data_IF_237432528532
#
_entry.id   IF_237432528532
#
_cell.length_a   1.000
_cell.length_b   1.000
_cell.length_c   1.000
_cell.angle_alpha   90.00
_cell.angle_beta   90.00
_cell.angle_gamma   90.00
#
_symmetry.space_group_name_H-M   'P 1'
#
loop_
_entity.id
_entity.type
_entity.pdbx_description
1 polymer ?
#
# COMPACT_ATOMS: atom_id res chain seq x y z
N UNK A 1 25.49 -0.36 3.84
CA UNK A 1 24.11 -1.24 2.94
C UNK A 1 23.02 -1.07 3.33
N UNK A 2 22.33 -0.61 2.79
CA UNK A 2 20.39 -0.46 2.74
C UNK A 2 20.23 -1.79 3.28
N UNK A 3 19.70 -1.81 3.89
CA UNK A 3 18.13 -2.71 4.74
C UNK A 3 17.26 -2.20 3.83
N UNK A 4 16.86 -3.38 2.97
CA UNK A 4 15.52 -3.57 2.94
C UNK A 4 14.87 -3.46 3.91
N UNK A 5 13.79 -2.70 4.23
CA UNK A 5 12.77 -2.95 5.13
C UNK A 5 11.86 -3.77 4.42
N UNK A 6 11.50 -5.03 5.25
CA UNK A 6 10.13 -5.66 4.61
C UNK A 6 8.96 -5.20 5.58
N UNK A 7 7.74 -5.13 5.58
CA UNK A 7 6.85 -4.08 6.21
C UNK A 7 5.22 -4.70 5.82
N UNK A 8 4.55 -5.35 7.01
CA UNK A 8 3.22 -5.66 6.70
C UNK A 8 2.35 -4.01 6.40
N UNK A 9 1.19 -4.27 5.93
CA UNK A 9 -0.09 -3.67 5.48
C UNK A 9 -1.24 -4.23 6.24
N UNK A 10 -1.41 -3.63 7.27
CA UNK A 10 -2.83 -4.33 7.56
C UNK A 10 -3.31 -3.08 8.05
N UNK A 11 -5.30 -3.12 7.01
CA UNK A 11 -6.48 -2.30 7.61
C UNK A 11 -6.59 -2.70 8.91
N UNK A 12 -7.48 -1.24 9.46
CA UNK A 12 -8.32 -1.49 11.08
C UNK A 12 -9.54 -1.86 10.43
N UNK A 13 -9.74 -3.35 11.31
CA UNK A 13 -10.91 -3.85 11.22
C UNK A 13 -11.21 -3.69 12.21
N UNK A 14 -12.28 -3.32 12.84
CA UNK A 14 -13.29 -2.88 13.73
C UNK A 14 -13.47 -4.36 14.40
N UNK A 15 -13.03 -5.21 15.54
CA UNK A 15 -13.45 -6.32 15.72
C UNK A 15 -14.90 -6.24 16.14
N UNK A 16 -15.83 -7.35 15.77
CA UNK A 16 -16.99 -7.17 16.65
C UNK A 16 -16.83 -9.11 17.04
N UNK A 17 -16.77 -9.24 18.41
CA UNK A 17 -16.89 -10.65 18.89
C UNK A 17 -17.68 -11.54 18.57
N UNK A 18 -17.43 -12.62 18.03
CA UNK A 18 -18.16 -14.18 18.19
C UNK A 18 -17.54 -15.00 18.49
N UNK A 19 -17.41 -15.67 19.62
CA UNK A 19 -16.57 -17.08 19.54
C UNK A 19 -16.91 -17.71 18.84
N UNK A 20 -16.34 -18.33 17.47
CA UNK A 20 -16.69 -19.82 17.34
C UNK A 20 -15.48 -20.92 16.97
N UNK A 21 -14.75 -21.68 17.61
CA UNK A 21 -14.07 -22.79 17.49
C UNK A 21 -13.52 -23.16 15.53
N UNK A 22 -12.98 -22.48 14.98
CA UNK A 22 -13.00 -22.96 13.51
C UNK A 22 -11.95 -24.26 13.24
N UNK A 23 -12.22 -24.98 12.39
CA UNK A 23 -11.08 -26.31 12.94
C UNK A 23 -9.63 -25.69 12.20
N UNK A 24 -8.55 -26.83 12.78
CA UNK A 24 -6.97 -26.58 12.72
C UNK A 24 -7.05 -27.03 10.92
N UNK A 25 -7.34 -26.08 10.03
CA UNK A 25 -6.44 -26.12 8.69
C UNK A 25 -7.33 -24.99 7.87
N UNK A 26 -7.30 -23.55 8.86
CA UNK A 26 -7.94 -22.27 8.07
C UNK A 26 -6.11 -21.84 8.33
N UNK A 27 -5.11 -22.13 7.37
CA UNK A 27 -4.30 -21.40 7.07
C UNK A 27 -4.51 -19.92 6.22
N UNK A 28 -5.18 -19.23 7.46
CA UNK A 28 -4.80 -17.68 6.78
C UNK A 28 -4.19 -17.17 6.24
N UNK A 29 -3.92 -16.88 4.72
CA UNK A 29 -3.07 -16.37 3.93
C UNK A 29 -1.85 -15.52 4.83
N UNK A 30 -0.81 -16.37 5.45
CA UNK A 30 0.10 -15.38 5.73
C UNK A 30 0.31 -13.64 4.86
N UNK A 31 -0.17 -12.96 5.43
CA UNK A 31 -0.20 -11.56 5.29
C UNK A 31 0.95 -11.63 4.32
N UNK A 32 0.70 -10.69 3.40
CA UNK A 32 1.41 -10.69 2.13
C UNK A 32 2.77 -9.76 2.59
N UNK A 33 4.02 -10.47 1.96
CA UNK A 33 5.64 -9.31 2.70
C UNK A 33 5.27 -8.23 1.61
N UNK A 34 5.59 -6.94 2.33
CA UNK A 34 5.42 -5.50 1.29
C UNK A 34 7.09 -5.14 1.22
N UNK A 35 7.89 -5.02 0.30
CA UNK A 35 8.87 -4.52 0.03
C UNK A 35 8.72 -2.89 -0.04
N UNK A 36 9.59 -2.25 0.30
CA UNK A 36 9.51 -0.49 0.53
C UNK A 36 10.64 -0.28 0.47
N UNK A 37 10.82 0.36 -0.68
CA UNK A 37 11.67 1.81 -0.73
C UNK A 37 12.04 3.06 -1.08
N UNK A 38 12.52 3.85 -0.68
CA UNK A 38 12.18 5.36 -0.89
C UNK A 38 12.54 5.70 -2.20
N UNK A 39 11.79 6.26 -3.23
CA UNK A 39 11.76 7.17 -4.17
C UNK A 39 12.94 8.30 -4.15
N UNK A 40 14.07 7.98 -4.25
CA UNK A 40 15.10 9.15 -4.51
C UNK A 40 14.95 10.39 -5.48
N UNK A 41 14.29 9.88 -6.71
CA UNK A 41 13.90 11.13 -7.92
C UNK A 41 12.94 12.10 -7.33
N UNK A 42 12.02 11.37 -6.64
CA UNK A 42 11.44 12.69 -5.89
C UNK A 42 11.54 13.14 -4.54
N UNK A 43 11.42 14.55 -4.27
CA UNK A 43 11.14 15.35 -2.98
C UNK A 43 10.65 14.58 -1.37
N UNK A 44 12.19 14.11 -0.99
CA UNK A 44 12.34 13.62 0.48
C UNK A 44 11.38 13.98 1.22
N UNK A 45 10.90 15.47 1.16
CA UNK A 45 10.06 15.72 2.46
C UNK A 45 8.66 15.31 2.34
N UNK A 46 8.02 14.62 1.33
CA UNK A 46 7.02 14.30 0.74
C UNK A 46 7.19 12.52 1.13
N UNK A 47 8.20 12.13 1.81
CA UNK A 47 8.48 10.79 2.35
C UNK A 47 7.85 9.88 0.73
N UNK A 48 8.13 10.17 -0.73
CA UNK A 48 7.98 8.99 -1.59
C UNK A 48 8.54 7.54 -1.63
N UNK A 49 7.49 6.62 -1.44
CA UNK A 49 7.99 5.44 -1.45
C UNK A 49 7.10 4.83 -2.72
N UNK A 50 7.80 3.23 -3.15
CA UNK A 50 7.80 2.79 -4.00
C UNK A 50 7.40 1.24 -2.80
N UNK A 51 6.68 0.55 -3.44
CA UNK A 51 5.82 -0.60 -2.79
C UNK A 51 5.72 -1.91 -3.69
N UNK A 52 6.40 -2.49 -3.16
CA UNK A 52 6.65 -4.50 -4.31
C UNK A 52 6.27 -5.60 -3.48
N UNK A 53 5.51 -6.51 -3.87
CA UNK A 53 5.32 -7.88 -3.13
C UNK A 53 6.00 -8.88 -4.16
N UNK A 54 5.80 -10.31 -3.46
CA UNK A 54 6.69 -11.29 -3.92
C UNK A 54 8.45 -10.86 -4.12
N UNK A 55 8.82 -10.57 -2.83
CA UNK A 55 10.29 -10.25 -2.34
C UNK A 55 10.57 -8.44 -3.43
N UNK A 56 9.76 -8.36 -3.96
CA UNK A 56 10.30 -6.93 -4.79
C UNK A 56 10.34 -7.12 -6.23
N UNK A 57 9.51 -8.30 -6.47
CA UNK A 57 9.51 -8.79 -7.82
C UNK A 57 8.55 -8.61 -9.07
N UNK A 58 7.58 -7.98 -8.38
CA UNK A 58 6.40 -7.47 -8.36
C UNK A 58 6.13 -5.66 -7.85
N UNK A 59 5.94 -4.52 -8.24
CA UNK A 59 5.34 -3.48 -7.90
C UNK A 59 4.38 -2.74 -8.10
N UNK A 60 3.70 -2.03 -7.07
CA UNK A 60 2.14 -1.52 -7.11
C UNK A 60 2.13 -0.56 -8.07
N UNK A 61 1.42 0.04 -8.99
CA UNK A 61 1.52 1.10 -10.22
C UNK A 61 0.04 1.78 -10.16
N UNK A 62 -0.01 2.49 -10.24
CA UNK A 62 -1.08 3.46 -10.44
C UNK A 62 -1.52 3.61 -12.24
N UNK A 63 -0.83 2.64 -13.08
CA UNK A 63 -1.09 3.17 -14.71
C UNK A 63 -0.33 4.35 -14.55
N UNK A 64 -0.87 4.65 -16.21
CA UNK A 64 -0.62 6.15 -16.70
C UNK A 64 -1.68 6.80 -17.79
N UNK A 65 -3.07 6.08 -17.27
CA UNK A 65 -4.41 6.43 -18.08
C UNK A 65 -4.92 7.65 -17.67
N UNK A 66 -5.79 8.08 -17.85
CA UNK A 66 -6.65 9.31 -17.45
C UNK A 66 -7.30 8.97 -16.31
N UNK A 67 -7.53 8.30 -15.43
CA UNK A 67 -8.10 7.46 -14.64
C UNK A 67 -7.09 6.68 -14.11
N UNK A 68 -6.70 6.66 -12.65
CA UNK A 68 -5.86 5.65 -11.82
C UNK A 68 -6.18 4.64 -11.77
N UNK A 69 -5.64 3.24 -12.22
CA UNK A 69 -5.89 2.10 -12.06
C UNK A 69 -4.72 1.44 -11.22
N UNK A 70 -4.73 1.00 -10.17
CA UNK A 70 -4.34 0.57 -9.07
C UNK A 70 -3.82 -0.94 -9.60
N UNK A 71 -2.81 -1.62 -10.13
CA UNK A 71 -2.19 -2.64 -10.76
C UNK A 71 -1.16 -3.03 -10.26
N UNK A 72 -0.30 -4.41 -9.91
CA UNK A 72 1.08 -5.06 -9.94
C UNK A 72 1.78 -5.30 -11.18
N UNK A 73 2.80 -4.27 -11.94
CA UNK A 73 3.26 -4.43 -12.77
C UNK A 73 4.94 -5.71 -12.40
N UNK A 74 5.24 -6.28 -13.61
CA UNK A 74 6.26 -7.02 -13.38
C UNK A 74 7.66 -6.47 -13.28
N UNK A 75 7.83 -5.37 -12.98
CA UNK A 75 8.93 -4.83 -12.74
C UNK A 75 9.49 -5.02 -11.06
N UNK A 76 10.97 -5.26 -11.34
CA UNK A 76 11.75 -5.61 -10.00
C UNK A 76 11.90 -3.34 -8.93
N UNK A 77 11.45 -3.97 -7.84
CA UNK A 77 11.81 -2.95 -6.91
C UNK A 77 12.96 -2.11 -6.71
N UNK A 78 14.30 -2.42 -7.32
CA UNK A 78 15.25 -2.39 -7.13
C UNK A 78 15.86 -2.16 -8.51
N UNK A 79 15.69 -2.13 -9.67
CA UNK A 79 15.00 -1.36 -11.02
C UNK A 79 14.76 0.14 -11.01
N UNK A 80 13.43 0.15 -10.02
CA UNK A 80 13.14 1.62 -9.87
C UNK A 80 13.93 2.16 -9.00
N UNK A 81 14.18 2.02 -7.87
CA UNK A 81 15.21 2.08 -6.38
C UNK A 81 16.13 3.16 -7.51
N UNK A 82 16.77 1.95 -8.51
CA UNK A 82 18.41 2.39 -9.00
C UNK A 82 18.53 3.62 -10.14
N UNK A 83 16.98 2.77 -10.78
CA UNK A 83 17.02 3.53 -12.21
C UNK A 83 17.21 4.96 -11.85
N UNK A 84 17.03 5.62 -12.84
CA UNK A 84 16.91 6.89 -13.27
C UNK A 84 15.62 7.57 -14.14
N UNK A 85 14.67 6.50 -14.26
CA UNK A 85 13.82 6.25 -15.25
C UNK A 85 12.41 6.88 -14.22
N UNK A 86 11.48 7.70 -15.04
CA UNK A 86 10.20 8.43 -14.22
C UNK A 86 9.27 7.27 -13.82
N UNK A 87 9.64 6.94 -12.38
CA UNK A 87 8.62 5.54 -11.16
C UNK A 87 7.56 6.25 -10.64
N UNK A 88 7.28 7.72 -10.86
CA UNK A 88 6.26 8.08 -10.51
C UNK A 88 4.71 7.78 -10.54
N UNK A 89 4.44 6.72 -11.36
CA UNK A 89 3.41 6.26 -11.54
C UNK A 89 3.56 4.81 -10.93
N UNK A 90 4.59 4.74 -10.14
CA UNK A 90 5.09 3.41 -9.31
C UNK A 90 5.34 4.08 -7.64
N UNK A 91 4.89 5.51 -7.18
CA UNK A 91 5.39 5.75 -6.30
C UNK A 91 3.67 6.43 -5.56
N UNK A 92 4.52 6.05 -4.01
CA UNK A 92 3.32 6.76 -2.95
C UNK A 92 4.07 7.57 -2.22
N UNK A 93 3.04 9.34 -2.06
CA UNK A 93 3.60 9.42 -0.58
C UNK A 93 2.92 9.11 0.42
N UNK A 94 3.59 8.68 1.56
CA UNK A 94 3.78 8.32 2.84
C UNK A 94 3.13 9.25 3.96
N UNK A 95 2.08 9.57 4.06
CA UNK A 95 1.93 10.14 5.33
C UNK A 95 1.62 9.28 6.56
N UNK A 96 2.35 9.67 7.77
CA UNK A 96 2.60 9.23 8.89
C UNK A 96 1.66 10.44 9.64
N UNK A 97 0.78 9.33 9.84
CA UNK A 97 -0.50 9.19 10.90
C UNK A 97 -0.73 9.06 12.84
N UNK A 98 0.69 8.43 12.53
CA UNK A 98 0.77 8.18 14.31
C UNK A 98 0.97 6.94 14.39
N UNK A 99 0.09 6.14 14.41
CA UNK A 99 -0.02 4.65 14.46
C UNK A 99 -0.13 3.96 13.15
N UNK A 100 -0.80 4.35 12.34
CA UNK A 100 -1.19 4.38 10.41
C UNK A 100 -0.43 5.61 9.63
N UNK A 101 -0.44 4.87 8.60
CA UNK A 101 -0.13 5.54 7.32
C UNK A 101 -0.95 5.85 6.53
N UNK A 102 -1.39 6.63 5.70
CA UNK A 102 -2.25 7.12 4.70
C UNK A 102 -0.82 7.06 3.12
N UNK A 103 -1.72 6.59 1.93
CA UNK A 103 -0.43 6.18 0.86
C UNK A 103 -1.06 7.09 -0.28
N UNK A 104 -1.06 8.45 -0.64
CA UNK A 104 -1.25 9.10 -1.89
C UNK A 104 -0.40 8.49 -3.41
N UNK A 105 -0.89 8.58 -4.38
CA UNK A 105 -0.35 8.37 -5.48
C UNK A 105 0.09 9.98 -5.91
N UNK A 106 1.96 9.46 -6.18
CA UNK A 106 2.14 10.76 -6.71
C UNK A 106 1.96 11.26 -8.22
N UNK A 107 1.32 9.93 -9.41
CA UNK A 107 0.91 10.46 -9.97
C UNK A 107 -0.41 10.97 -10.38
N UNK A 108 -1.12 10.64 -9.53
CA UNK A 108 -2.78 10.78 -9.19
C UNK A 108 -2.92 11.85 -8.00
N UNK A 109 -2.13 13.05 -7.87
CA UNK A 109 -2.62 13.72 -6.55
C UNK A 109 -4.49 13.84 -6.17
N UNK A 110 -4.63 13.76 -5.07
CA UNK A 110 -5.89 13.61 -4.18
C UNK A 110 -6.35 12.03 -4.37
N UNK A 111 -5.80 11.13 -4.67
CA UNK A 111 -5.95 9.28 -5.05
C UNK A 111 -5.06 8.52 -3.89
N UNK A 112 -5.49 8.02 -3.62
CA UNK A 112 -5.03 7.44 -1.60
C UNK A 112 -5.11 5.73 -1.78
N UNK A 113 -4.70 4.84 -1.62
CA UNK A 113 -4.84 3.41 -1.32
C UNK A 113 -6.00 3.62 -0.61
N UNK A 114 -6.49 2.63 -0.58
CA UNK A 114 -7.90 2.06 -0.15
C UNK A 114 -8.12 0.26 0.39
N UNK A 115 -8.88 -0.18 1.41
CA UNK A 115 -9.06 -1.18 1.18
C UNK A 115 -10.95 -0.78 1.49
N UNK A 116 -11.48 -2.04 0.81
CA UNK A 116 -13.23 -2.13 1.17
C UNK A 116 -13.21 -2.37 2.48
N UNK A 117 -14.86 -1.86 3.29
CA UNK A 117 -14.61 -2.41 4.72
C UNK A 117 -15.26 -3.75 4.36
N UNK A 118 -15.48 -4.64 3.96
CA UNK A 118 -15.83 -5.91 3.01
C UNK A 118 -14.66 -6.83 3.31
N UNK A 119 -14.47 -7.70 3.73
CA UNK A 119 -13.05 -9.10 3.47
C UNK A 119 -13.19 -9.23 2.28
N UNK A 120 -12.08 -9.48 2.27
CA UNK A 120 -11.54 -10.24 0.61
C UNK A 120 -11.46 -9.72 -0.88
N UNK A 121 -12.00 -8.36 -0.22
CA UNK A 121 -11.92 -6.98 -1.78
C UNK A 121 -10.73 -6.80 -2.17
N UNK A 122 -10.28 -6.50 -3.19
CA UNK A 122 -8.78 -6.14 -3.99
C UNK A 122 -8.59 -4.66 -3.05
N UNK A 123 -7.33 -4.53 -3.00
CA UNK A 123 -7.24 -2.88 -2.96
C UNK A 123 -7.03 -2.52 -3.85
N UNK A 124 -7.70 -1.02 -3.70
CA UNK A 124 -7.70 -0.31 -5.06
C UNK A 124 -7.17 1.54 -4.52
N UNK A 125 -7.46 2.30 -5.33
CA UNK A 125 -7.12 3.68 -5.25
C UNK A 125 -8.59 4.54 -5.08
N UNK A 126 -8.67 5.80 -4.40
CA UNK A 126 -10.17 6.80 -3.71
C UNK A 126 -9.57 7.90 -3.65
N UNK A 127 -10.35 8.81 -3.68
CA UNK A 127 -10.61 9.85 -3.28
C UNK A 127 -11.00 10.26 -2.20
N UNK A 128 -10.86 10.90 -1.36
CA UNK A 128 -11.25 10.89 0.37
C UNK A 128 -12.66 12.45 0.17
N UNK A 129 -13.74 11.62 0.25
CA UNK A 129 -14.56 12.77 0.48
C UNK A 129 -14.42 13.42 1.74
N UNK A 130 -14.91 14.74 1.99
CA UNK A 130 -14.96 15.44 3.35
C UNK A 130 -16.19 15.06 4.44
N UNK A 131 -17.78 13.74 4.05
CA UNK A 131 -18.68 13.71 5.16
C UNK A 131 -18.35 12.04 4.47
N UNK A 132 -17.22 11.31 5.49
CA UNK A 132 -17.50 9.30 5.55
C UNK A 132 -18.47 9.36 6.26
N UNK A 133 -19.01 8.44 4.93
CA UNK A 133 -20.53 7.03 5.81
C UNK A 133 -19.43 5.77 6.25
N UNK A 134 -20.47 5.06 6.85
CA UNK A 134 -19.24 4.33 7.67
C UNK A 134 -19.13 3.00 6.61
N UNK A 135 -19.89 3.36 5.40
CA UNK A 135 -19.28 2.20 4.50
C UNK A 135 -18.24 2.92 3.34
N UNK A 136 -17.58 3.97 3.68
CA UNK A 136 -16.49 4.34 3.17
C UNK A 136 -15.40 3.53 2.70
N UNK A 137 -14.37 3.70 2.03
CA UNK A 137 -13.24 3.07 1.52
C UNK A 137 -12.15 3.38 2.78
N UNK A 138 -11.62 2.52 3.37
CA UNK A 138 -10.77 2.80 4.63
C UNK A 138 -9.37 2.96 4.03
N UNK A 139 -8.54 4.47 4.25
CA UNK A 139 -7.21 4.69 3.75
C UNK A 139 -5.86 4.65 4.63
N UNK A 140 -6.43 4.61 5.40
CA UNK A 140 -5.08 4.20 6.81
C UNK A 140 -4.55 2.83 7.01
N UNK A 141 -3.76 2.83 7.14
CA UNK A 141 -3.36 1.35 7.09
C UNK A 141 -1.58 1.20 8.55
N UNK A 142 -1.94 0.15 9.07
CA UNK A 142 -0.53 -0.19 10.27
C UNK A 142 0.47 -0.46 8.81
N UNK A 143 1.83 0.68 9.51
CA UNK A 143 2.91 -0.12 8.23
C UNK A 143 3.56 -0.72 9.68
N UNK A 144 4.16 -1.94 9.64
CA UNK A 144 4.97 -2.46 10.51
C UNK A 144 5.71 -3.24 10.01
N UNK A 145 7.49 -2.87 10.26
CA UNK A 145 8.46 -3.33 10.06
C UNK A 145 8.49 -5.37 10.56
N UNK A 146 8.83 -6.13 9.75
CA UNK A 146 8.67 -7.11 9.68
C UNK A 146 10.38 -7.59 10.54
N UNK A 147 9.82 -8.31 11.96
CA UNK A 147 11.34 -8.69 12.21
C UNK A 147 12.08 -9.92 12.52
#
# INVERSE_FOLDING_TARGET
MPHSGSTSLEPLLRESGQDTQAPASCLFPLGEEISVVPNRALDASLSPVILGVQGGSQCLSCGTEKEPILKLEPVNIMELYLGTKESKSFTFYRRDLGLTSSFESAAYPGWFLCTSPEADQPVRLTQISEDPAWDAPITDFYFQQCD
#
